data_IF_107252243945
#
_entry.id   IF_107252243945
#
_cell.length_a   1.000
_cell.length_b   1.000
_cell.length_c   1.000
_cell.angle_alpha   90.00
_cell.angle_beta   90.00
_cell.angle_gamma   90.00
#
_symmetry.space_group_name_H-M   'P 1'
#
loop_
_entity.id
_entity.type
_entity.pdbx_description
1 polymer ?
#
# COMPACT_ATOMS: atom_id res chain seq x y z
N UNK A 1 -19.04 -17.46 14.59
CA UNK A 1 -18.41 -17.25 13.47
C UNK A 1 -17.47 -17.50 12.99
N UNK A 2 -16.57 -18.10 12.99
CA UNK A 2 -15.43 -18.07 12.52
C UNK A 2 -14.51 -17.83 11.06
N UNK A 3 -14.33 -16.31 10.69
CA UNK A 3 -14.35 -15.55 9.97
C UNK A 3 -12.86 -16.00 9.00
N UNK A 4 -12.02 -16.45 9.88
CA UNK A 4 -10.33 -16.94 9.50
C UNK A 4 -10.72 -18.20 8.27
N UNK A 5 -11.37 -19.11 9.02
CA UNK A 5 -12.09 -19.99 8.20
C UNK A 5 -12.60 -20.03 6.86
N UNK A 6 -13.56 -19.14 7.34
CA UNK A 6 -14.51 -18.40 5.81
C UNK A 6 -13.76 -17.68 4.66
N UNK A 7 -13.08 -17.14 5.13
CA UNK A 7 -12.19 -15.96 4.22
C UNK A 7 -10.46 -16.30 3.71
N UNK A 8 -10.41 -17.96 4.28
CA UNK A 8 -8.82 -18.70 4.14
C UNK A 8 -8.86 -19.00 2.42
N UNK A 9 -9.89 -19.20 1.87
CA UNK A 9 -9.50 -19.32 0.28
C UNK A 9 -9.68 -18.16 -0.14
N UNK A 10 -10.47 -17.10 -0.07
CA UNK A 10 -10.01 -15.83 -0.92
C UNK A 10 -9.18 -15.05 -0.35
N UNK A 11 -8.65 -15.69 0.56
CA UNK A 11 -6.91 -14.68 0.83
C UNK A 11 -5.89 -15.21 -0.03
N UNK A 12 -5.89 -16.86 0.15
CA UNK A 12 -4.92 -17.26 -0.64
C UNK A 12 -4.96 -17.06 -2.17
N UNK A 13 -6.35 -16.80 -2.60
CA UNK A 13 -6.53 -16.36 -3.83
C UNK A 13 -6.14 -15.09 -4.26
N UNK A 14 -6.53 -14.43 -3.05
CA UNK A 14 -5.62 -12.55 -3.12
C UNK A 14 -4.32 -12.57 -3.58
N UNK A 15 -3.45 -13.54 -2.48
CA UNK A 15 -2.51 -13.47 -2.42
C UNK A 15 -1.61 -13.60 -3.49
N UNK A 16 -2.33 -14.83 -4.25
CA UNK A 16 -1.58 -15.56 -5.55
C UNK A 16 -2.08 -14.47 -6.65
N UNK A 17 -2.67 -13.99 -6.80
CA UNK A 17 -2.98 -13.26 -8.12
C UNK A 17 -2.36 -11.59 -8.03
N UNK A 18 -2.17 -11.29 -6.95
CA UNK A 18 -1.56 -9.57 -6.41
C UNK A 18 0.24 -10.08 -6.51
N UNK A 19 1.05 -11.00 -6.23
CA UNK A 19 1.89 -11.28 -5.90
C UNK A 19 2.94 -11.02 -6.81
N UNK A 20 2.43 -11.30 -8.30
CA UNK A 20 3.07 -10.68 -9.19
C UNK A 20 3.29 -9.17 -9.65
N UNK A 21 2.15 -8.58 -9.11
CA UNK A 21 1.94 -7.26 -8.86
C UNK A 21 2.95 -6.25 -7.97
N UNK A 22 3.10 -7.02 -6.88
CA UNK A 22 3.57 -6.83 -6.00
C UNK A 22 5.29 -7.14 -5.54
N UNK A 23 5.82 -6.55 -6.33
CA UNK A 23 7.44 -7.51 -6.37
C UNK A 23 8.04 -7.13 -4.96
N UNK A 24 7.92 -6.09 -4.53
CA UNK A 24 8.70 -5.99 -3.00
C UNK A 24 7.91 -6.37 -1.95
N UNK A 25 6.90 -7.15 -2.02
CA UNK A 25 6.32 -7.79 -1.08
C UNK A 25 6.08 -8.90 -0.90
N UNK A 26 6.63 -9.77 -0.07
CA UNK A 26 6.81 -11.56 0.23
C UNK A 26 4.81 -11.69 0.33
N UNK A 27 4.65 -12.85 0.09
CA UNK A 27 3.49 -13.62 -0.15
C UNK A 27 2.97 -13.16 1.28
N UNK A 28 3.56 -13.80 2.36
CA UNK A 28 3.10 -13.32 3.59
C UNK A 28 2.72 -11.89 4.16
N UNK A 29 3.64 -11.36 3.84
CA UNK A 29 3.49 -9.51 4.02
C UNK A 29 1.62 -9.33 3.30
N UNK A 30 1.83 -10.11 1.92
CA UNK A 30 0.58 -9.49 1.46
C UNK A 30 -0.88 -10.35 1.89
N UNK A 31 -0.19 -11.61 2.59
CA UNK A 31 -1.23 -11.96 3.53
C UNK A 31 -2.04 -11.39 4.61
N UNK A 32 -0.48 -11.10 4.98
CA UNK A 32 -1.01 -10.24 6.86
C UNK A 32 -2.24 -9.03 6.67
N UNK A 33 -1.65 -8.30 5.54
CA UNK A 33 -2.21 -6.86 4.93
C UNK A 33 -3.88 -7.25 4.88
N UNK A 34 -4.08 -8.53 4.12
CA UNK A 34 -5.59 -8.98 3.76
C UNK A 34 -6.09 -9.26 4.91
N UNK A 35 -5.56 -10.27 5.73
CA UNK A 35 -6.27 -10.05 7.04
C UNK A 35 -6.29 -8.92 7.82
N UNK A 36 -5.65 -7.91 8.13
CA UNK A 36 -6.00 -7.33 8.71
C UNK A 36 -6.85 -6.43 8.22
N UNK A 37 -6.49 -5.89 7.13
CA UNK A 37 -7.91 -5.38 6.21
C UNK A 37 -9.19 -6.16 6.39
N UNK A 38 -9.08 -7.21 6.57
CA UNK A 38 -10.58 -8.07 6.70
C UNK A 38 -11.01 -7.88 8.28
N UNK A 39 -10.01 -7.66 9.15
CA UNK A 39 -10.48 -7.62 10.69
C UNK A 39 -11.12 -6.10 10.42
N UNK A 40 -10.67 -5.22 10.06
CA UNK A 40 -11.23 -3.99 9.88
C UNK A 40 -12.31 -3.94 9.43
N UNK A 41 -12.74 -4.41 8.27
CA UNK A 41 -13.61 -4.57 7.52
C UNK A 41 -15.31 -5.01 8.31
N UNK A 42 -14.62 -6.36 8.76
CA UNK A 42 -15.84 -6.82 9.33
C UNK A 42 -16.08 -5.80 10.38
N UNK A 43 -15.59 -5.57 11.71
CA UNK A 43 -15.16 -4.47 12.56
C UNK A 43 -16.32 -3.46 11.95
N UNK A 44 -16.37 -2.91 11.07
CA UNK A 44 -16.61 -1.50 10.61
C UNK A 44 -18.31 -2.09 9.68
N UNK A 45 -18.74 -3.05 9.66
CA UNK A 45 -19.60 -3.53 8.59
C UNK A 45 -20.78 -3.90 9.57
N UNK A 46 -21.87 -2.67 9.57
CA UNK A 46 -23.46 -2.84 9.78
C UNK A 46 -24.04 -3.09 9.37
N UNK A 47 -24.45 -3.89 7.97
CA UNK A 47 -25.19 -4.55 7.12
C UNK A 47 -25.59 -3.30 6.27
N UNK A 48 -25.52 -2.46 6.45
CA UNK A 48 -26.14 -1.06 5.51
C UNK A 48 -25.63 -1.07 3.95
N UNK A 49 -24.90 -1.68 3.72
CA UNK A 49 -23.80 -1.37 2.35
C UNK A 49 -23.88 -2.76 1.59
N UNK A 50 -24.64 -3.92 2.26
CA UNK A 50 -25.15 -5.04 1.31
C UNK A 50 -24.61 -6.30 1.85
N UNK A 51 -23.91 -7.18 1.21
CA UNK A 51 -23.38 -8.79 1.96
C UNK A 51 -22.35 -8.07 2.18
N UNK A 52 -21.50 -8.54 3.47
CA UNK A 52 -19.76 -8.76 4.51
C UNK A 52 -19.23 -9.15 2.95
N UNK A 53 -19.49 -10.21 2.29
CA UNK A 53 -18.25 -10.94 1.56
C UNK A 53 -18.16 -9.40 0.42
N UNK A 54 -19.24 -8.85 -0.37
CA UNK A 54 -18.90 -7.65 -0.91
C UNK A 54 -18.21 -7.15 -0.59
N UNK A 55 -18.47 -6.23 0.68
CA UNK A 55 -17.63 -5.26 1.43
C UNK A 55 -16.02 -6.00 1.70
N UNK A 56 -16.12 -7.02 2.09
CA UNK A 56 -14.86 -7.61 2.67
C UNK A 56 -13.43 -7.65 0.94
N UNK A 57 -14.67 -7.98 -0.36
CA UNK A 57 -13.81 -7.87 -1.32
C UNK A 57 -13.34 -6.42 -1.92
N UNK A 58 -14.38 -5.47 -1.82
CA UNK A 58 -13.47 -4.33 -1.77
C UNK A 58 -12.74 -3.47 -1.04
N UNK A 59 -13.34 -3.89 0.22
CA UNK A 59 -11.78 -3.15 0.96
C UNK A 59 -10.57 -4.16 1.01
N UNK A 60 -10.79 -5.56 0.51
CA UNK A 60 -9.04 -5.93 0.44
C UNK A 60 -8.53 -5.54 -0.71
N UNK A 61 -9.92 -5.36 -2.20
CA UNK A 61 -9.13 -5.07 -3.25
C UNK A 61 -8.41 -3.67 -3.18
N UNK A 62 -9.07 -2.73 -2.70
CA UNK A 62 -8.67 -1.34 -2.32
C UNK A 62 -7.10 -1.42 -1.67
N UNK A 63 -7.23 -2.02 -1.08
CA UNK A 63 -5.36 -2.14 0.19
C UNK A 63 -4.45 -2.84 -1.18
N UNK A 64 -4.90 -3.19 -2.23
CA UNK A 64 -3.92 -4.05 -2.76
C UNK A 64 -3.89 -3.18 -3.60
N UNK A 65 -4.61 -2.10 -4.47
CA UNK A 65 -4.24 -1.17 -5.01
C UNK A 65 -3.63 -0.42 -4.30
N UNK A 66 -3.67 0.16 -3.26
CA UNK A 66 -2.70 1.09 -2.75
C UNK A 66 -1.24 0.84 -2.35
N UNK A 67 -1.46 -0.65 -1.81
CA UNK A 67 0.30 -1.19 -1.59
C UNK A 67 0.84 -1.26 -3.29
N UNK A 68 0.01 -1.35 -4.20
CA UNK A 68 1.23 -1.34 -5.93
C UNK A 68 1.03 0.26 -5.99
N UNK A 69 0.81 0.92 -5.45
CA UNK A 69 1.10 2.75 -5.57
C UNK A 69 2.82 3.02 -4.00
N UNK A 70 2.56 2.46 -3.63
CA UNK A 70 3.42 3.23 -2.55
C UNK A 70 4.96 2.96 -3.22
N UNK A 71 5.36 1.69 -4.39
CA UNK A 71 6.78 1.92 -5.00
C UNK A 71 7.28 3.84 -5.83
N UNK A 72 6.05 4.10 -6.19
CA UNK A 72 5.72 5.40 -6.98
C UNK A 72 5.53 6.45 -6.33
N UNK A 73 5.12 6.38 -4.96
CA UNK A 73 5.30 7.18 -4.14
C UNK A 73 6.04 7.74 -3.30
N UNK A 74 7.06 6.42 -3.17
CA UNK A 74 8.24 6.59 -2.88
C UNK A 74 9.34 6.99 -3.75
N UNK A 75 9.62 6.75 -4.45
CA UNK A 75 9.97 7.48 -5.58
C UNK A 75 9.73 9.00 -6.22
N UNK A 76 8.54 9.13 -6.10
CA UNK A 76 8.49 10.89 -6.16
C UNK A 76 9.14 11.57 -4.97
N UNK A 77 8.27 10.75 -3.50
CA UNK A 77 9.49 11.73 -2.44
C UNK A 77 10.62 11.61 -2.82
N UNK A 78 11.45 10.78 -3.29
CA UNK A 78 12.88 10.96 -3.22
C UNK A 78 13.71 11.52 -4.24
N UNK A 79 12.45 11.98 -5.31
CA UNK A 79 13.03 12.87 -6.45
C UNK A 79 13.03 14.31 -6.04
N UNK A 80 11.79 14.32 -5.19
CA UNK A 80 11.83 15.84 -4.99
C UNK A 80 12.72 16.37 -3.80
N UNK A 81 12.95 15.61 -3.01
CA UNK A 81 14.08 16.11 -1.93
C UNK A 81 15.55 15.46 -2.54
N UNK A 82 15.70 15.15 -3.83
CA UNK A 82 16.96 15.13 -4.46
C UNK A 82 17.05 16.94 -5.21
N UNK A 83 15.81 17.20 -5.89
CA UNK A 83 15.53 18.47 -6.80
C UNK A 83 15.99 19.94 -5.53
N UNK A 84 15.57 19.31 -4.18
CA UNK A 84 15.43 20.15 -3.59
C UNK A 84 16.79 20.38 -2.71
N UNK A 85 17.72 19.44 -2.61
CA UNK A 85 18.91 19.08 -2.20
C UNK A 85 19.71 20.25 -3.54
N UNK A 86 19.40 20.06 -4.82
CA UNK A 86 20.46 20.17 -5.95
C UNK A 86 20.08 22.15 -6.14
N UNK A 87 18.65 22.60 -5.41
CA UNK A 87 18.73 23.77 -5.56
C UNK A 87 19.15 24.63 -4.37
N UNK A 88 19.23 24.00 -3.01
CA UNK A 88 20.72 24.28 -1.95
C UNK A 88 21.99 24.85 -2.68
N UNK A 89 22.25 23.72 -3.23
CA UNK A 89 23.68 23.55 -3.68
C UNK A 89 24.10 24.58 -4.42
N UNK A 90 23.53 25.51 -5.47
CA UNK A 90 23.39 26.60 -6.08
C UNK A 90 23.83 27.63 -5.85
N UNK A 91 23.17 27.54 -4.63
CA UNK A 91 22.80 29.51 -3.47
C UNK A 91 24.32 29.59 -2.61
N UNK A 92 25.17 28.38 -2.50
CA UNK A 92 26.56 28.34 -1.87
C UNK A 92 27.53 28.64 -2.90
N UNK A 93 28.06 28.77 -3.98
CA UNK A 93 29.32 28.66 -5.22
C UNK A 93 29.23 30.30 -5.69
N UNK A 94 28.50 31.33 -4.82
CA UNK A 94 29.11 32.58 -4.87
C UNK A 94 29.81 33.61 -4.72
N UNK A 95 30.35 33.44 -3.49
CA UNK A 95 30.76 34.45 -2.22
C UNK A 95 32.57 33.61 -1.79
N UNK A 96 33.28 33.25 -3.16
CA UNK A 96 34.71 33.96 -2.58
C UNK A 96 35.61 33.75 -4.21
N UNK A 97 35.24 34.73 -4.95
CA UNK A 97 36.13 35.73 -5.76
C UNK A 97 35.91 36.82 -5.48
N UNK A 98 36.94 37.96 -4.80
CA UNK A 98 37.44 38.69 -5.17
C UNK A 98 38.47 39.18 -3.92
N UNK A 99 39.83 39.32 -3.96
CA UNK A 99 40.60 40.36 -3.29
C UNK A 99 40.86 40.32 -1.96
#
# INVERSE_FOLDING_TARGET
MNYAIQFRGFVKSTVRKNKAALPDFTEHEIEAECWAVLAIAIHRWDGSKGKLSSWIYTAVTGRMKDLRKRPAIKLFLSQEYLDFSVMDSDITTTAQTNN
#
